data_IF_982658558310
#
_entry.id   IF_982658558310
#
_cell.length_a   1.000
_cell.length_b   1.000
_cell.length_c   1.000
_cell.angle_alpha   90.00
_cell.angle_beta   90.00
_cell.angle_gamma   90.00
#
_symmetry.space_group_name_H-M   'P 1'
#
loop_
_entity.id
_entity.type
_entity.pdbx_description
1 polymer ?
#
# COMPACT_ATOMS: atom_id res chain seq x y z
N UNK A 1 27.63 -0.84 8.06
CA UNK A 1 25.98 -0.57 7.81
C UNK A 1 26.11 0.61 6.42
N UNK A 2 26.15 0.00 5.14
CA UNK A 2 26.39 0.86 3.90
C UNK A 2 25.35 1.07 2.70
N UNK A 3 24.63 0.54 3.43
CA UNK A 3 23.04 -0.06 2.38
C UNK A 3 22.35 1.43 1.39
N UNK A 4 22.56 2.37 2.51
CA UNK A 4 20.87 3.42 2.55
C UNK A 4 21.89 4.48 1.53
N UNK A 5 23.53 4.63 0.88
CA UNK A 5 23.69 5.58 0.25
C UNK A 5 23.31 4.87 -1.26
N UNK A 6 23.09 3.81 -1.41
CA UNK A 6 23.59 3.24 -2.63
C UNK A 6 21.81 3.18 -3.14
N UNK A 7 20.63 3.34 -2.65
CA UNK A 7 19.33 3.53 -3.13
C UNK A 7 19.20 4.39 -4.14
N UNK A 8 18.79 4.09 -5.15
CA UNK A 8 18.58 5.12 -5.93
C UNK A 8 17.89 6.22 -5.38
N UNK A 9 17.48 7.08 -5.58
CA UNK A 9 16.96 8.30 -5.54
C UNK A 9 15.61 8.75 -6.85
N UNK A 10 14.78 8.23 -5.97
CA UNK A 10 13.93 8.02 -7.39
C UNK A 10 12.33 9.23 -6.56
N UNK A 11 12.18 10.37 -7.22
CA UNK A 11 11.00 10.78 -7.06
C UNK A 11 9.40 10.14 -7.77
N UNK A 12 9.44 9.24 -8.05
CA UNK A 12 8.20 8.38 -8.20
C UNK A 12 7.51 7.90 -7.21
N UNK A 13 6.41 8.13 -7.13
CA UNK A 13 5.05 7.52 -6.29
C UNK A 13 4.35 6.56 -6.31
N UNK A 14 4.67 5.82 -7.63
CA UNK A 14 3.70 4.82 -8.15
C UNK A 14 4.98 3.71 -7.59
N UNK A 15 3.98 2.72 -6.95
CA UNK A 15 5.27 1.44 -6.40
C UNK A 15 4.94 -0.08 -6.85
N UNK A 16 5.70 -1.18 -7.07
CA UNK A 16 5.09 -2.16 -7.17
C UNK A 16 4.85 -2.65 -5.76
N UNK A 17 3.91 -3.65 -5.36
CA UNK A 17 4.16 -4.77 -5.02
C UNK A 17 4.39 -5.83 -5.50
N UNK A 18 5.02 -7.45 -4.82
CA UNK A 18 6.08 -8.01 -5.33
C UNK A 18 6.16 -8.96 -4.68
N UNK A 19 6.17 -10.33 -4.98
CA UNK A 19 5.64 -11.19 -4.86
C UNK A 19 7.31 -12.29 -5.46
N UNK A 20 7.73 -12.93 -4.56
CA UNK A 20 9.00 -13.88 -4.87
C UNK A 20 8.55 -14.80 -5.90
N UNK A 21 9.12 -15.52 -7.22
CA UNK A 21 8.59 -16.74 -8.07
C UNK A 21 8.56 -17.58 -7.49
N UNK A 22 8.24 -18.65 -8.06
CA UNK A 22 8.42 -20.07 -6.97
C UNK A 22 9.23 -20.54 -7.84
N UNK A 23 10.07 -20.26 -8.95
CA UNK A 23 11.28 -21.07 -9.37
C UNK A 23 12.64 -19.92 -8.23
N UNK A 24 12.01 -18.95 -7.82
CA UNK A 24 13.44 -18.11 -6.95
C UNK A 24 13.23 -19.14 -5.70
N UNK A 25 14.49 -19.22 -5.62
CA UNK A 25 14.87 -20.30 -4.05
C UNK A 25 14.52 -19.42 -2.45
N UNK A 26 13.60 -19.87 -2.29
CA UNK A 26 12.87 -19.16 -0.81
C UNK A 26 13.58 -19.47 -0.12
N UNK A 27 14.93 -19.37 0.34
CA UNK A 27 15.89 -20.24 0.99
C UNK A 27 15.05 -20.34 2.47
N UNK A 28 14.42 -21.51 2.87
CA UNK A 28 14.29 -21.58 4.47
C UNK A 28 15.93 -22.24 4.93
N UNK A 29 16.56 -21.25 5.82
CA UNK A 29 17.73 -21.02 6.26
C UNK A 29 17.77 -20.97 7.93
N UNK A 30 17.03 -20.64 8.83
CA UNK A 30 16.53 -20.64 9.84
C UNK A 30 17.44 -19.45 10.60
N UNK A 31 18.15 -18.95 11.70
CA UNK A 31 18.59 -17.39 11.40
C UNK A 31 20.30 -17.58 10.75
N UNK A 32 19.88 -16.33 10.13
CA UNK A 32 20.33 -15.56 9.00
C UNK A 32 21.93 -15.96 8.39
N UNK A 33 21.21 -15.79 6.74
CA UNK A 33 22.65 -15.40 5.67
C UNK A 33 21.96 -16.10 5.10
N UNK A 34 21.64 -15.14 3.67
CA UNK A 34 21.02 -15.30 2.35
C UNK A 34 21.96 -15.51 1.19
N UNK A 35 22.06 -16.26 0.25
CA UNK A 35 22.62 -16.07 -0.82
C UNK A 35 21.74 -16.85 -2.25
N UNK A 36 21.66 -16.56 -3.69
CA UNK A 36 22.86 -15.88 -4.07
C UNK A 36 22.11 -14.32 -4.72
N UNK A 37 22.51 -13.44 -4.38
CA UNK A 37 21.82 -12.03 -4.76
C UNK A 37 20.73 -11.31 -4.27
N UNK A 38 19.77 -12.53 -3.45
CA UNK A 38 18.60 -11.76 -2.89
C UNK A 38 19.31 -11.28 -1.07
N UNK A 39 19.85 -10.49 -0.68
CA UNK A 39 20.86 -10.07 0.46
C UNK A 39 19.29 -9.86 2.06
N UNK A 40 18.50 -10.72 2.08
CA UNK A 40 17.73 -10.56 2.82
C UNK A 40 17.22 -11.76 3.60
N UNK A 41 16.21 -11.80 4.73
CA UNK A 41 15.62 -13.45 4.22
C UNK A 41 13.89 -12.83 4.62
N UNK A 42 13.46 -13.31 3.79
CA UNK A 42 11.83 -12.95 3.67
C UNK A 42 11.15 -14.09 4.05
N UNK A 43 10.52 -13.54 5.21
CA UNK A 43 8.97 -14.77 5.83
C UNK A 43 7.67 -14.82 4.64
N UNK A 44 7.37 -15.93 4.74
CA UNK A 44 5.75 -15.69 3.50
C UNK A 44 5.07 -14.80 3.99
N UNK A 45 4.47 -14.26 3.35
CA UNK A 45 3.06 -13.18 3.72
C UNK A 45 4.00 -12.14 4.17
N UNK A 46 5.05 -11.78 3.86
CA UNK A 46 6.29 -10.84 3.58
C UNK A 46 5.28 -9.69 2.67
N UNK A 47 5.06 -8.24 2.71
CA UNK A 47 5.24 -7.41 2.33
C UNK A 47 6.13 -6.79 1.07
N UNK A 48 6.25 -7.23 0.10
CA UNK A 48 7.79 -6.45 -0.41
C UNK A 48 7.59 -5.42 -1.74
N UNK A 49 8.22 -4.06 -1.31
CA UNK A 49 7.30 -2.91 -2.42
C UNK A 49 8.50 -2.35 -2.71
N UNK A 50 8.44 -1.97 -4.36
CA UNK A 50 9.39 -1.41 -4.30
C UNK A 50 8.93 -0.38 -5.57
N UNK A 51 10.00 0.71 -6.06
CA UNK A 51 9.42 1.92 -6.53
C UNK A 51 9.51 1.73 -7.66
N UNK A 52 8.87 1.86 -8.78
CA UNK A 52 8.32 1.69 -10.64
C UNK A 52 8.33 2.93 -10.96
N UNK A 53 8.45 2.70 -12.46
CA UNK A 53 8.39 3.64 -13.39
C UNK A 53 7.02 3.19 -14.21
N UNK A 54 5.78 4.19 -14.46
CA UNK A 54 4.85 3.70 -14.68
C UNK A 54 4.52 2.26 -14.21
N UNK A 55 4.58 1.22 -15.13
CA UNK A 55 4.23 -0.12 -14.83
C UNK A 55 4.78 -1.70 -14.68
N UNK A 56 6.06 -1.03 -14.63
CA UNK A 56 7.45 -1.95 -14.34
C UNK A 56 8.28 -1.05 -13.11
N UNK A 57 8.50 -2.44 -11.89
CA UNK A 57 9.63 -2.18 -11.66
C UNK A 57 10.89 -1.25 -11.69
N UNK A 58 11.73 -0.38 -11.46
CA UNK A 58 12.90 -0.15 -11.70
C UNK A 58 13.73 -1.35 -11.46
N UNK A 59 14.60 -1.14 -12.25
CA UNK A 59 16.02 -1.92 -12.39
C UNK A 59 17.21 -1.13 -12.83
N UNK A 60 17.84 -1.86 -11.97
CA UNK A 60 19.56 -1.27 -12.14
C UNK A 60 20.54 -1.96 -13.33
N UNK A 61 21.36 -1.63 -13.35
CA UNK A 61 22.06 -2.19 -14.93
C UNK A 61 22.48 -3.31 -14.42
N UNK A 62 22.23 -4.26 -13.34
CA UNK A 62 23.24 -5.09 -13.16
C UNK A 62 21.23 -6.16 -13.32
N UNK A 63 20.62 -6.24 -13.55
CA UNK A 63 19.12 -6.41 -13.39
C UNK A 63 18.70 -7.37 -12.18
N UNK A 64 18.95 -5.78 -11.25
CA UNK A 64 18.58 -5.86 -9.89
C UNK A 64 17.49 -5.60 -9.20
N UNK A 65 16.27 -5.48 -8.72
CA UNK A 65 15.04 -4.89 -8.39
C UNK A 65 15.38 -4.34 -6.77
N UNK A 66 15.51 -3.33 -6.01
CA UNK A 66 15.48 -2.66 -4.86
C UNK A 66 14.33 -2.73 -3.97
N UNK A 67 14.27 -3.29 -3.31
CA UNK A 67 12.69 -3.30 -2.82
C UNK A 67 12.61 -3.09 -1.00
N UNK A 68 11.99 -2.39 -0.33
CA UNK A 68 11.57 -2.52 1.24
C UNK A 68 10.65 -3.65 1.42
N UNK A 69 10.61 -4.42 2.56
CA UNK A 69 9.77 -5.59 2.81
C UNK A 69 9.20 -4.95 4.18
N UNK A 70 8.24 -5.63 4.33
CA UNK A 70 7.75 -5.99 5.93
C UNK A 70 7.13 -7.34 6.33
N UNK A 71 8.27 -8.05 6.74
CA UNK A 71 7.21 -9.79 7.35
C UNK A 71 7.26 -9.15 8.88
N UNK A 72 6.19 -9.96 9.78
CA UNK A 72 5.80 -10.09 11.00
C UNK A 72 6.80 -10.92 11.80
N UNK A 73 8.07 -10.49 11.45
CA UNK A 73 9.73 -11.85 12.53
C UNK A 73 9.23 -11.89 13.79
N UNK A 74 8.69 -10.78 15.02
CA UNK A 74 8.62 -10.58 15.99
C UNK A 74 7.25 -10.81 16.48
N UNK A 75 6.13 -10.99 15.76
CA UNK A 75 4.93 -11.35 15.88
C UNK A 75 4.28 -9.94 16.68
N UNK A 76 4.75 -8.96 16.14
CA UNK A 76 3.55 -7.84 16.17
C UNK A 76 2.36 -7.74 16.14
N UNK A 77 1.04 -7.18 16.43
CA UNK A 77 0.04 -7.26 16.93
C UNK A 77 -0.86 -6.39 15.57
N UNK A 78 0.37 -5.63 15.36
CA UNK A 78 -0.50 -4.73 14.41
C UNK A 78 0.29 -4.73 12.84
N UNK A 79 0.91 -6.18 12.49
CA UNK A 79 1.40 -6.61 11.33
C UNK A 79 1.19 -7.83 11.33
N UNK A 80 -0.11 -8.20 11.94
CA UNK A 80 -0.61 -9.62 11.14
C UNK A 80 -1.36 -9.72 10.26
N UNK A 81 -1.93 -8.44 9.50
CA UNK A 81 -2.36 -8.32 8.41
C UNK A 81 -1.32 -7.95 6.84
N UNK A 82 -2.15 -8.51 5.66
CA UNK A 82 -0.67 -7.93 4.93
C UNK A 82 -0.58 -6.43 4.39
N UNK A 83 -2.05 -5.90 4.70
CA UNK A 83 -2.24 -4.30 3.70
C UNK A 83 -1.05 -3.90 5.11
N UNK A 84 -1.27 -3.72 6.38
CA UNK A 84 -0.33 -3.49 7.65
C UNK A 84 1.47 -3.29 7.13
N UNK A 85 1.35 -4.72 6.68
CA UNK A 85 2.99 -4.56 6.00
C UNK A 85 3.34 -4.12 4.77
N UNK A 86 2.34 -4.11 3.88
CA UNK A 86 2.06 -3.36 2.62
C UNK A 86 2.65 -1.69 2.87
N UNK A 87 1.63 -1.13 4.55
CA UNK A 87 1.94 0.19 4.71
C UNK A 87 2.90 0.66 5.39
N UNK A 88 3.71 -0.39 5.94
CA UNK A 88 4.92 -0.34 6.50
C UNK A 88 5.69 0.16 5.44
N UNK A 89 6.17 -1.13 4.76
CA UNK A 89 7.62 -1.25 3.40
C UNK A 89 6.82 0.07 2.73
N UNK A 90 5.72 0.31 2.18
CA UNK A 90 5.65 1.83 1.07
C UNK A 90 5.84 2.86 2.18
N UNK A 91 5.72 3.10 3.16
CA UNK A 91 6.38 3.86 4.42
C UNK A 91 7.47 4.52 4.19
N UNK A 92 8.43 3.39 4.19
CA UNK A 92 9.67 3.29 4.52
C UNK A 92 10.64 3.66 3.01
N UNK A 93 9.47 3.39 1.70
CA UNK A 93 10.18 3.75 0.61
C UNK A 93 9.93 5.20 0.27
N UNK A 94 8.56 5.31 0.74
CA UNK A 94 8.12 7.44 0.42
C UNK A 94 8.75 8.16 1.19
N UNK A 95 9.29 7.89 2.54
CA UNK A 95 9.90 8.38 3.00
C UNK A 95 11.52 8.52 3.33
N UNK A 96 12.09 7.18 2.72
CA UNK A 96 13.18 6.77 2.18
C UNK A 96 13.74 6.23 4.43
N UNK A 97 12.49 5.82 4.52
CA UNK A 97 13.41 5.71 6.25
C UNK A 97 14.89 4.81 6.56
N UNK A 98 15.51 5.33 7.28
CA UNK A 98 17.06 4.50 7.85
C UNK A 98 16.72 3.04 7.96
N UNK A 99 16.33 1.73 7.66
CA UNK A 99 15.86 0.79 8.02
C UNK A 99 17.05 -0.60 7.50
N UNK A 100 17.39 -1.59 8.36
CA UNK A 100 17.47 -3.18 7.94
C UNK A 100 16.36 -3.49 6.84
N UNK A 101 15.10 -3.03 6.65
CA UNK A 101 14.20 -3.70 5.99
C UNK A 101 14.14 -3.25 4.89
N UNK A 102 15.36 -3.39 3.85
CA UNK A 102 15.46 -3.26 2.59
C UNK A 102 16.05 -4.29 2.04
N UNK A 103 15.89 -5.20 0.68
CA UNK A 103 16.31 -6.05 -0.20
C UNK A 103 16.66 -5.84 -1.36
N UNK A 104 17.19 -6.32 -2.26
CA UNK A 104 17.83 -6.69 -3.49
C UNK A 104 17.42 -7.80 -3.98
N UNK A 105 16.80 -8.40 -5.50
CA UNK A 105 16.53 -9.49 -5.88
C UNK A 105 16.99 -9.16 -7.22
N UNK A 106 17.18 -10.28 -8.38
CA UNK A 106 16.83 -10.31 -9.69
C UNK A 106 15.62 -9.87 -10.04
N UNK A 107 15.37 -9.26 -10.94
CA UNK A 107 13.87 -9.21 -11.60
C UNK A 107 13.26 -10.28 -11.73
N UNK A 108 13.74 -11.09 -12.37
CA UNK A 108 13.90 -12.65 -12.27
C UNK A 108 12.64 -13.50 -11.49
N UNK A 109 13.15 -13.27 -10.44
CA UNK A 109 13.06 -13.73 -9.28
C UNK A 109 11.89 -13.07 -8.54
N UNK A 110 11.45 -11.91 -8.79
CA UNK A 110 10.34 -11.65 -8.54
C UNK A 110 9.15 -11.52 -9.39
N UNK A 111 7.78 -11.92 -9.31
CA UNK A 111 6.66 -11.09 -10.07
C UNK A 111 5.79 -10.11 -9.14
N UNK A 112 5.12 -8.56 -9.90
CA UNK A 112 4.16 -8.00 -9.98
C UNK A 112 3.30 -8.55 -9.86
N UNK A 113 2.47 -8.31 -8.72
CA UNK A 113 1.22 -8.57 -8.66
C UNK A 113 0.30 -7.64 -8.01
N UNK A 114 0.77 -6.30 -7.75
CA UNK A 114 -0.30 -5.39 -7.80
C UNK A 114 0.19 -3.57 -7.74
N UNK A 115 -0.23 -2.89 -8.50
CA UNK A 115 0.41 -1.65 -7.74
C UNK A 115 -0.09 -0.69 -6.73
N UNK A 116 0.81 0.11 -6.33
CA UNK A 116 0.42 0.12 -5.00
C UNK A 116 1.18 2.10 -4.82
N UNK A 117 0.20 3.46 -4.90
CA UNK A 117 0.25 4.33 -4.96
C UNK A 117 1.19 5.16 -3.83
N UNK A 118 2.54 5.30 -3.34
CA UNK A 118 2.88 6.21 -2.25
C UNK A 118 2.58 7.25 -1.48
N UNK A 119 1.75 8.04 -2.30
CA UNK A 119 1.24 9.34 -1.88
C UNK A 119 -0.30 8.86 -1.36
N UNK A 120 -0.94 8.39 -1.41
CA UNK A 120 -2.27 7.82 -1.64
C UNK A 120 -2.06 6.93 0.10
N UNK A 121 -0.70 5.74 -0.35
CA UNK A 121 -0.62 4.45 0.47
C UNK A 121 -2.08 3.57 0.24
N UNK A 122 -2.30 3.17 -1.49
CA UNK A 122 -3.69 2.69 -1.35
C UNK A 122 -2.95 1.68 -2.51
N UNK A 123 -3.62 0.81 -2.52
CA UNK A 123 -3.61 0.06 -4.23
C UNK A 123 -4.12 0.51 -4.76
N UNK A 124 -3.49 0.87 -6.34
CA UNK A 124 -4.24 1.37 -7.02
C UNK A 124 -4.43 0.40 -8.24
N UNK A 125 -4.32 -0.75 -8.38
CA UNK A 125 -4.67 -1.57 -9.25
C UNK A 125 -4.15 -3.30 -8.95
N UNK A 126 -4.51 -4.31 -8.67
CA UNK A 126 -4.35 -5.71 -8.34
C UNK A 126 -4.40 -6.41 -9.77
N UNK A 127 -3.22 -6.58 -10.30
CA UNK A 127 -2.59 -7.30 -11.72
C UNK A 127 -2.67 -8.83 -11.14
N UNK A 128 -2.06 -9.46 -10.70
CA UNK A 128 -2.75 -10.71 -10.17
C UNK A 128 -3.11 -11.03 -8.81
N UNK A 129 -4.30 -11.14 -8.70
CA UNK A 129 -5.27 -11.56 -7.16
C UNK A 129 -4.71 -12.94 -6.83
N UNK A 130 -4.74 -14.09 -7.46
CA UNK A 130 -4.56 -15.59 -7.43
C UNK A 130 -2.91 -15.41 -6.70
N UNK A 131 -1.84 -14.86 -7.01
CA UNK A 131 -0.97 -15.15 -6.47
C UNK A 131 -0.73 -14.52 -5.06
N UNK A 132 -1.62 -12.92 -5.27
CA UNK A 132 -1.40 -11.92 -4.27
C UNK A 132 -1.89 -12.88 -3.01
N UNK A 133 -3.15 -13.13 -3.00
CA UNK A 133 -3.97 -13.99 -2.11
C UNK A 133 -3.20 -15.23 -1.68
N UNK A 134 -2.38 -15.92 -2.51
CA UNK A 134 -1.71 -16.83 -1.96
C UNK A 134 -0.63 -16.72 -1.83
N UNK A 135 0.52 -16.06 -1.93
CA UNK A 135 1.40 -15.34 -1.25
C UNK A 135 1.42 -14.74 0.04
N UNK A 136 0.00 -14.07 0.39
CA UNK A 136 -0.62 -13.20 1.45
C UNK A 136 -0.92 -14.35 2.82
N UNK A 137 -1.74 -14.87 2.36
CA UNK A 137 -2.71 -15.53 2.75
C UNK A 137 -3.75 -15.20 2.93
N UNK A 138 -4.55 -14.13 2.41
CA UNK A 138 -5.45 -13.58 2.73
C UNK A 138 -6.20 -12.74 1.59
N UNK A 139 -7.29 -13.37 1.54
CA UNK A 139 -8.45 -12.62 -0.07
C UNK A 139 -8.18 -11.58 -0.25
N UNK A 140 -8.02 -10.87 -1.27
CA UNK A 140 -8.80 -9.44 -1.15
C UNK A 140 -9.71 -8.88 -0.66
N UNK A 141 -10.45 -9.17 -0.85
CA UNK A 141 -12.12 -8.82 -0.45
C UNK A 141 -11.73 -8.37 1.40
N UNK A 142 -10.25 -9.26 1.86
CA UNK A 142 -10.76 -8.83 3.60
C UNK A 142 -10.19 -7.00 3.58
N UNK A 143 -9.63 -7.00 2.59
CA UNK A 143 -8.85 -5.46 2.78
C UNK A 143 -9.09 -4.31 1.41
N UNK A 144 -10.06 -4.78 0.44
CA UNK A 144 -10.03 -4.35 -0.65
C UNK A 144 -11.44 -4.12 -0.22
N UNK A 145 -12.29 -3.24 -0.44
CA UNK A 145 -14.27 -2.91 -1.07
C UNK A 145 -14.14 -3.54 -2.20
N UNK A 146 -15.55 -4.42 -2.73
CA UNK A 146 -15.81 -4.47 -3.76
C UNK A 146 -15.97 -3.04 -4.92
N UNK A 147 -16.29 -3.25 -6.00
CA UNK A 147 -16.50 -1.92 -7.11
C UNK A 147 -17.90 -1.78 -6.61
N UNK A 148 -17.57 -0.24 -6.28
CA UNK A 148 -18.97 0.55 -6.08
C UNK A 148 -18.85 1.57 -6.77
N UNK A 149 -20.38 2.11 -7.36
CA UNK A 149 -20.52 3.27 -7.75
C UNK A 149 -20.68 4.45 -6.53
N UNK A 150 -19.84 5.28 -7.02
CA UNK A 150 -19.91 6.44 -5.77
C UNK A 150 -20.55 7.98 -6.91
N UNK A 151 -20.85 8.76 -6.21
CA UNK A 151 -21.34 8.62 -4.24
C UNK A 151 -22.22 7.57 -3.70
N UNK A 152 -21.78 6.81 -3.24
CA UNK A 152 -22.61 6.21 -2.33
C UNK A 152 -23.25 6.18 -1.04
N UNK A 153 -24.56 6.57 -0.71
CA UNK A 153 -24.89 6.57 0.19
C UNK A 153 -25.94 5.75 1.31
N UNK A 154 -25.64 4.45 0.58
CA UNK A 154 -26.93 3.17 1.04
C UNK A 154 -26.17 2.29 2.20
N UNK A 155 -27.15 2.28 2.96
CA UNK A 155 -26.73 1.61 4.49
C UNK A 155 -26.14 0.19 3.90
N UNK A 156 -27.14 -0.52 3.51
CA UNK A 156 -26.89 -1.39 2.90
C UNK A 156 -25.54 -2.05 2.49
N UNK A 157 -24.94 -1.33 1.63
CA UNK A 157 -23.58 -1.45 0.81
C UNK A 157 -22.75 -1.01 1.43
N UNK A 158 -22.94 0.42 2.68
CA UNK A 158 -21.65 0.76 3.22
C UNK A 158 -21.70 0.25 4.62
N UNK A 159 -22.74 -0.53 5.24
CA UNK A 159 -22.39 -1.46 6.33
C UNK A 159 -21.19 -2.34 6.69
N UNK A 160 -21.59 -3.40 5.30
CA UNK A 160 -20.54 -4.45 5.31
C UNK A 160 -18.63 -3.36 5.13
N UNK A 161 -18.99 -2.39 4.34
CA UNK A 161 -17.76 -2.28 4.31
C UNK A 161 -16.84 -1.52 5.28
N UNK A 162 -17.75 -0.82 6.47
CA UNK A 162 -17.07 -0.24 7.57
C UNK A 162 -16.18 -1.47 8.56
N UNK A 163 -16.05 -2.55 7.84
CA UNK A 163 -15.59 -3.69 8.73
C UNK A 163 -13.77 -3.67 7.72
N UNK A 164 -14.11 -3.30 6.71
CA UNK A 164 -12.64 -3.36 5.82
C UNK A 164 -11.55 -2.30 6.73
N UNK A 165 -9.94 -2.44 6.30
CA UNK A 165 -8.91 -1.76 7.04
C UNK A 165 -9.53 -0.06 6.64
N UNK A 166 -9.27 0.62 7.20
CA UNK A 166 -9.25 1.99 7.02
C UNK A 166 -8.48 2.91 7.63
N UNK A 167 -7.92 4.09 7.20
CA UNK A 167 -7.39 4.91 7.99
C UNK A 167 -7.99 6.34 8.09
N UNK A 168 -8.03 6.48 9.93
CA UNK A 168 -8.69 8.04 9.86
C UNK A 168 -7.74 9.62 9.16
N UNK A 169 -8.51 10.05 8.29
CA UNK A 169 -7.92 10.94 8.02
C UNK A 169 -8.46 12.39 8.76
N UNK A 170 -9.39 12.64 8.96
CA UNK A 170 -9.90 13.88 9.59
C UNK A 170 -11.39 13.39 11.09
N UNK A 171 -11.14 13.84 11.81
CA UNK A 171 -11.75 12.95 13.20
C UNK A 171 -12.42 14.31 13.82
N UNK A 172 -13.23 15.61 13.33
CA UNK A 172 -14.19 16.47 14.32
C UNK A 172 -14.91 15.94 13.71
N UNK A 173 -15.81 15.84 14.65
CA UNK A 173 -17.10 15.64 15.18
C UNK A 173 -18.10 17.04 14.79
N UNK A 174 -17.24 17.94 15.00
CA UNK A 174 -18.42 19.49 14.70
C UNK A 174 -18.27 19.84 13.06
N UNK A 175 -17.46 19.01 12.09
CA UNK A 175 -17.01 19.42 11.21
C UNK A 175 -17.34 18.32 9.94
N UNK A 176 -16.22 17.20 10.30
CA UNK A 176 -16.73 16.17 9.41
C UNK A 176 -15.86 14.75 10.55
N UNK A 177 -16.19 13.52 9.99
CA UNK A 177 -15.28 12.37 9.98
C UNK A 177 -14.93 11.68 8.52
N UNK A 178 -13.80 11.76 8.52
CA UNK A 178 -13.08 11.19 7.10
C UNK A 178 -12.32 9.97 7.06
N UNK A 179 -12.39 9.08 6.72
CA UNK A 179 -11.55 7.69 6.92
C UNK A 179 -11.37 7.01 4.78
N UNK A 180 -10.04 6.98 4.89
CA UNK A 180 -9.51 6.10 3.77
C UNK A 180 -9.31 4.73 3.48
N UNK A 181 -10.05 3.99 2.82
CA UNK A 181 -9.55 2.81 2.60
C UNK A 181 -8.71 2.40 1.67
N UNK A 182 -8.74 0.91 1.59
CA UNK A 182 -6.79 1.03 1.31
C UNK A 182 -7.08 0.87 -0.44
N UNK A 183 -8.19 1.03 -0.97
CA UNK A 183 -8.72 1.73 -2.50
C UNK A 183 -8.40 2.81 -3.08
N UNK A 184 -8.51 3.81 -1.92
CA UNK A 184 -8.32 5.28 -1.85
C UNK A 184 -10.16 5.79 -2.35
N UNK A 185 -11.25 4.77 -1.64
CA UNK A 185 -12.51 5.51 -1.43
C UNK A 185 -12.44 6.10 -0.36
N UNK A 186 -13.33 7.15 -0.35
CA UNK A 186 -13.16 7.80 0.96
C UNK A 186 -14.39 7.92 1.67
N UNK A 187 -14.20 7.58 2.81
CA UNK A 187 -16.09 7.46 4.15
C UNK A 187 -15.71 8.79 4.73
N UNK A 188 -17.15 9.52 4.86
CA UNK A 188 -16.79 10.63 4.78
C UNK A 188 -18.42 10.42 5.63
N UNK A 189 -18.30 11.12 6.59
CA UNK A 189 -19.74 11.29 8.05
C UNK A 189 -19.58 13.21 8.36
N UNK A 190 -20.39 13.98 7.34
CA UNK A 190 -20.77 15.26 8.56
C UNK A 190 -21.94 15.31 9.28
N UNK A 191 -22.00 16.50 9.95
CA UNK A 191 -23.19 16.30 11.24
C UNK A 191 -24.38 16.37 10.58
N UNK A 192 -24.58 17.00 9.28
CA UNK A 192 -25.88 17.54 8.86
C UNK A 192 -26.57 16.24 7.50
N UNK A 193 -25.67 15.20 7.33
CA UNK A 193 -25.61 14.33 6.17
C UNK A 193 -25.62 12.72 6.68
N UNK A 194 -26.28 11.67 5.70
CA UNK A 194 -25.56 10.60 6.07
C UNK A 194 -24.26 9.91 5.80
N UNK A 195 -23.67 8.83 6.43
CA UNK A 195 -22.33 8.10 6.19
C UNK A 195 -22.48 8.06 4.51
N UNK A 196 -21.55 8.81 3.51
CA UNK A 196 -21.44 8.73 2.11
C UNK A 196 -20.06 7.57 1.67
N UNK A 197 -19.73 7.44 1.02
CA UNK A 197 -18.48 6.71 0.12
C UNK A 197 -18.74 7.51 -1.26
N UNK A 198 -17.37 8.18 -1.75
CA UNK A 198 -16.27 8.45 -2.15
C UNK A 198 -15.48 8.25 -3.10
N UNK A 199 -15.22 8.48 -4.05
CA UNK A 199 -14.27 8.60 -5.17
C UNK A 199 -13.32 9.55 -4.94
N UNK A 200 -11.89 9.41 -5.37
CA UNK A 200 -11.44 10.80 -5.16
C UNK A 200 -11.48 11.67 -5.67
N UNK A 201 -12.31 11.46 -7.60
CA UNK A 201 -12.64 12.07 -8.41
C UNK A 201 -13.96 12.64 -8.03
N UNK A 202 -14.71 12.43 -6.96
CA UNK A 202 -16.16 12.99 -6.93
C UNK A 202 -16.44 14.81 -6.55
N UNK A 203 -16.97 15.01 -7.26
CA UNK A 203 -16.68 16.54 -7.41
C UNK A 203 -17.36 17.05 -5.73
N UNK A 204 -18.47 16.27 -5.11
CA UNK A 204 -18.86 16.47 -3.90
C UNK A 204 -17.89 16.28 -2.11
N UNK A 205 -16.61 15.63 -3.07
CA UNK A 205 -15.51 14.99 -1.83
C UNK A 205 -15.03 15.83 -1.57
N UNK A 206 -14.40 16.83 -2.95
CA UNK A 206 -13.59 18.21 -3.14
C UNK A 206 -13.88 18.79 -2.34
N UNK A 207 -15.50 19.41 -3.02
CA UNK A 207 -16.14 20.67 -2.11
C UNK A 207 -16.28 20.47 -0.47
N UNK A 208 -16.40 19.27 0.18
CA UNK A 208 -16.36 18.76 1.67
C UNK A 208 -14.58 19.20 1.83
N UNK A 209 -13.87 18.30 1.25
CA UNK A 209 -12.56 18.70 1.63
C UNK A 209 -11.99 20.11 1.37
N UNK A 210 -12.34 20.85 0.48
CA UNK A 210 -11.78 22.37 0.75
C UNK A 210 -13.02 23.56 1.27
N UNK A 211 -13.80 23.03 2.28
CA UNK A 211 -14.21 23.69 3.39
C UNK A 211 -14.02 23.28 4.78
N UNK A 212 -12.93 22.27 4.75
CA UNK A 212 -12.36 22.07 6.16
C UNK A 212 -10.70 22.27 6.09
N UNK A 213 -10.19 22.99 7.22
CA UNK A 213 -8.78 23.13 7.12
C UNK A 213 -7.85 22.54 7.37
N UNK A 214 -7.72 21.49 6.61
CA UNK A 214 -6.90 20.59 6.21
C UNK A 214 -5.46 21.01 5.53
N UNK A 215 -4.11 20.28 5.96
CA UNK A 215 -2.74 20.59 5.84
C UNK A 215 -2.99 19.84 4.01
N UNK A 216 -2.26 20.98 3.03
CA UNK A 216 -2.64 20.85 1.57
C UNK A 216 -2.13 19.06 1.47
N UNK A 217 -0.84 18.25 1.96
CA UNK A 217 -0.59 17.13 1.55
C UNK A 217 -2.01 16.24 1.93
N UNK A 218 -2.42 16.76 3.42
CA UNK A 218 -3.72 15.48 3.58
C UNK A 218 -4.55 15.52 2.33
N UNK A 219 -4.94 17.13 2.05
CA UNK A 219 -5.98 16.84 1.06
C UNK A 219 -5.70 16.24 -0.35
N UNK A 220 -4.12 16.61 -0.79
CA UNK A 220 -3.53 15.89 -1.91
C UNK A 220 -3.46 14.14 -1.82
N UNK A 221 -3.62 13.57 -0.67
CA UNK A 221 -3.20 12.17 -0.08
C UNK A 221 -5.01 11.89 -0.65
N UNK A 222 -6.20 12.73 -0.34
CA UNK A 222 -7.69 12.12 -0.39
C UNK A 222 -8.38 12.56 -1.95
N UNK A 223 -7.58 13.50 -2.36
CA UNK A 223 -8.26 13.41 -4.07
C UNK A 223 -7.59 13.19 -5.17
N UNK A 224 -6.02 12.77 -4.38
CA UNK A 224 -5.28 12.76 -5.80
C UNK A 224 -4.77 13.64 -6.03
N UNK A 225 -3.58 13.80 -7.25
CA UNK A 225 -3.37 15.45 -7.80
C UNK A 225 -3.98 14.78 -9.16
N UNK A 226 -5.10 15.71 -9.27
CA UNK A 226 -5.23 15.99 -10.97
C UNK A 226 -4.45 16.01 -11.89
N UNK A 227 -4.16 15.19 -12.66
CA UNK A 227 -3.16 15.16 -13.97
C UNK A 227 -3.44 15.98 -14.45
#
# INVERSE_FOLDING_TARGET
MAWISDFPRHDSKTASVLVPNSNAVVQDLGPFLSGRSMLTDILPGSALICVSDGNAPLVDDEGFVFFAFEGNNNGAVNLERFHEKCLCAAGRLAHRHPSIAYGRAHRTDLQVVARYDLERFVFDEILDQNLLEEWSGETIASFLPPPIATPCSDLEIITPLLGLPMRPVWMDHSTALIWKMEDGSVVVKTPEAPVCIYSPQDVELKSIVENLDMDARITASLLGRHQ
#
